data_IF_805430763846
#
_entry.id   IF_805430763846
#
_cell.length_a   1.000
_cell.length_b   1.000
_cell.length_c   1.000
_cell.angle_alpha   90.00
_cell.angle_beta   90.00
_cell.angle_gamma   90.00
#
_symmetry.space_group_name_H-M   'P 1'
#
loop_
_entity.id
_entity.type
_entity.pdbx_description
1 polymer ?
#
# COMPACT_ATOMS: atom_id res chain seq x y z
N UNK A 1 0.40 30.90 -4.10
CA UNK A 1 1.33 29.98 -3.03
C UNK A 1 0.24 29.22 -2.30
N UNK A 2 0.17 28.17 -2.73
CA UNK A 2 -0.51 26.87 -2.50
C UNK A 2 -0.60 26.77 -1.05
N UNK A 3 -1.82 27.08 -0.64
CA UNK A 3 -2.30 26.23 1.53
C UNK A 3 -2.37 25.32 1.49
N UNK A 4 -1.15 24.68 2.20
CA UNK A 4 -1.15 23.07 1.95
C UNK A 4 -2.05 22.81 3.40
N UNK A 5 -3.31 22.17 2.95
CA UNK A 5 -4.64 21.36 4.11
C UNK A 5 -3.69 20.91 5.12
N UNK A 6 -3.82 21.83 6.29
CA UNK A 6 -3.38 21.31 7.50
C UNK A 6 -4.87 21.08 8.33
N UNK A 7 -5.19 19.85 9.28
CA UNK A 7 -6.05 19.81 10.06
C UNK A 7 -5.77 20.71 11.67
N UNK A 8 -6.91 20.75 12.66
CA UNK A 8 -6.97 21.74 13.80
C UNK A 8 -5.70 21.56 14.66
N UNK A 9 -4.82 20.37 14.61
CA UNK A 9 -3.70 20.26 15.11
C UNK A 9 -2.34 20.50 14.45
N UNK A 10 -2.45 21.08 13.08
CA UNK A 10 -1.53 21.55 12.33
C UNK A 10 -0.51 20.84 11.47
N UNK A 11 -0.93 19.45 11.24
CA UNK A 11 -1.00 18.64 10.39
C UNK A 11 -1.11 18.44 9.19
N UNK A 12 -0.51 18.02 7.64
CA UNK A 12 -0.87 18.05 6.63
C UNK A 12 -2.06 17.22 6.59
N UNK A 13 -3.20 17.65 6.04
CA UNK A 13 -4.23 16.80 6.04
C UNK A 13 -4.40 16.81 4.73
N UNK A 14 -4.10 15.72 3.55
CA UNK A 14 -5.12 16.05 2.42
C UNK A 14 -6.07 16.10 1.90
N UNK A 15 -6.88 17.55 2.13
CA UNK A 15 -8.09 17.70 1.97
C UNK A 15 -8.50 17.34 0.39
N UNK A 16 -7.80 17.28 -0.25
CA UNK A 16 -7.88 17.09 -1.69
C UNK A 16 -8.31 15.73 -1.82
N UNK A 17 -9.82 15.32 -2.51
CA UNK A 17 -10.03 14.03 -3.16
C UNK A 17 -8.86 13.29 -4.00
N UNK A 18 -8.94 12.10 -4.35
CA UNK A 18 -8.02 11.38 -5.18
C UNK A 18 -8.93 10.00 -6.02
N UNK A 19 -8.74 9.74 -6.81
CA UNK A 19 -9.07 9.14 -7.93
C UNK A 19 -8.35 7.27 -7.16
N UNK A 20 -8.81 6.05 -6.99
CA UNK A 20 -8.71 4.88 -6.71
C UNK A 20 -7.08 4.43 -7.04
N UNK A 21 -6.28 5.33 -7.90
CA UNK A 21 -4.53 5.17 -7.78
C UNK A 21 -4.24 5.87 -7.38
N UNK A 22 -4.71 7.01 -5.98
CA UNK A 22 -4.30 7.83 -5.43
C UNK A 22 -4.00 8.89 -6.11
N UNK A 23 -4.57 9.37 -7.11
CA UNK A 23 -4.11 11.04 -8.23
C UNK A 23 -5.11 11.79 -7.66
N UNK A 24 -4.42 12.75 -7.25
CA UNK A 24 -4.92 14.10 -6.44
C UNK A 24 -5.67 14.54 -7.99
N UNK A 25 -7.71 14.68 -7.40
CA UNK A 25 -8.47 14.79 -8.49
C UNK A 25 -8.46 16.63 -8.19
N UNK A 26 -9.26 17.57 -9.18
CA UNK A 26 -9.91 19.27 -8.86
C UNK A 26 -10.68 19.09 -7.51
N UNK A 27 -10.78 19.94 -7.08
CA UNK A 27 -11.34 20.39 -6.03
C UNK A 27 -13.60 20.15 -6.20
N UNK A 28 -13.76 19.69 -5.28
CA UNK A 28 -15.68 19.26 -5.76
C UNK A 28 -15.18 18.26 -6.43
N UNK A 29 -14.67 17.46 -6.86
CA UNK A 29 -14.73 16.39 -7.84
C UNK A 29 -14.89 15.08 -6.46
N UNK A 30 -15.81 14.34 -6.67
CA UNK A 30 -16.40 12.77 -6.46
C UNK A 30 -14.61 11.93 -5.88
N UNK A 31 -14.33 11.73 -5.53
CA UNK A 31 -12.78 10.99 -5.02
C UNK A 31 -13.30 9.18 -4.07
N UNK A 32 -12.24 8.43 -4.21
CA UNK A 32 -12.34 7.47 -3.20
C UNK A 32 -12.20 8.03 -1.56
N UNK A 33 -13.03 7.08 -0.92
CA UNK A 33 -12.76 7.72 0.49
C UNK A 33 -11.39 7.48 1.26
N UNK A 34 -10.92 8.31 1.37
CA UNK A 34 -9.60 7.70 2.35
C UNK A 34 -9.48 6.98 3.06
N UNK A 35 -8.16 6.01 3.66
CA UNK A 35 -8.20 5.28 4.40
C UNK A 35 -7.68 5.58 5.76
N UNK A 36 -8.20 5.05 7.02
CA UNK A 36 -7.68 5.58 7.98
C UNK A 36 -5.90 5.55 8.35
N UNK A 37 -5.12 6.65 8.49
CA UNK A 37 -3.80 6.30 8.98
C UNK A 37 -3.51 5.84 10.06
N UNK A 38 -4.67 5.05 11.01
CA UNK A 38 -4.61 4.13 12.69
C UNK A 38 -4.29 2.93 11.78
N UNK A 39 -3.33 2.57 12.62
CA UNK A 39 -2.68 0.68 11.77
C UNK A 39 -3.70 -0.09 12.51
N UNK A 40 -4.54 -1.20 11.62
CA UNK A 40 -5.45 -1.83 12.51
C UNK A 40 -4.30 -3.41 12.65
N UNK A 41 -5.26 -3.95 13.34
CA UNK A 41 -4.79 -5.28 14.08
C UNK A 41 -4.44 -6.20 13.17
N UNK A 42 -2.81 -6.72 12.77
CA UNK A 42 -2.65 -7.22 11.80
C UNK A 42 -3.09 -8.36 10.70
N UNK A 43 -4.26 -9.05 11.23
CA UNK A 43 -5.12 -10.07 10.58
C UNK A 43 -5.93 -8.99 9.80
N UNK A 44 -6.61 -7.92 10.30
CA UNK A 44 -7.69 -7.13 9.97
C UNK A 44 -6.68 -6.26 8.79
N UNK A 45 -5.68 -5.47 9.05
CA UNK A 45 -4.40 -4.91 7.78
C UNK A 45 -4.80 -6.04 6.65
N UNK A 46 -4.63 -7.28 7.09
CA UNK A 46 -3.99 -8.15 5.92
C UNK A 46 -5.59 -8.32 4.62
N UNK A 47 -6.98 -8.41 5.82
CA UNK A 47 -8.04 -8.54 5.14
C UNK A 47 -8.63 -7.07 4.54
N UNK A 48 -8.35 -6.15 5.31
CA UNK A 48 -8.69 -4.98 4.35
C UNK A 48 -7.77 -4.42 3.37
N UNK A 49 -7.01 -4.64 2.99
CA UNK A 49 -5.91 -4.40 2.31
C UNK A 49 -5.96 -5.28 1.36
N UNK A 50 -6.29 -6.67 0.82
CA UNK A 50 -7.28 -7.44 0.04
C UNK A 50 -8.38 -7.15 -0.76
N UNK A 51 -8.97 -6.89 -0.09
CA UNK A 51 -10.83 -6.18 -0.56
C UNK A 51 -10.23 -4.24 -0.93
N UNK A 52 -9.28 -3.76 -0.65
CA UNK A 52 -9.01 -2.64 -1.46
C UNK A 52 -8.40 -3.23 -2.69
N UNK A 53 -7.64 -4.23 -2.52
CA UNK A 53 -7.17 -4.53 -4.24
C UNK A 53 -8.23 -4.88 -5.22
N UNK A 54 -9.19 -5.85 -4.76
CA UNK A 54 -10.41 -6.41 -5.05
C UNK A 54 -10.66 -5.32 -5.77
N UNK A 55 -11.24 -4.03 -4.77
CA UNK A 55 -11.57 -3.20 -5.64
C UNK A 55 -10.50 -2.04 -6.47
N UNK A 56 -9.60 -2.60 -6.66
CA UNK A 56 -8.61 -1.70 -7.86
C UNK A 56 -7.92 -0.44 -7.03
N UNK A 57 -8.11 -0.51 -5.99
CA UNK A 57 -7.29 0.51 -4.79
C UNK A 57 -5.89 0.21 -4.00
N UNK A 58 -4.35 -0.12 -4.81
CA UNK A 58 -4.06 -0.91 -4.49
C UNK A 58 -2.74 0.85 -4.09
N UNK A 59 -3.37 1.81 -3.92
CA UNK A 59 -2.60 2.85 -3.14
C UNK A 59 -2.97 3.03 -1.64
N UNK A 60 -4.67 2.85 -1.76
CA UNK A 60 -5.01 2.42 -0.37
C UNK A 60 -4.66 1.25 0.17
N UNK A 61 -4.49 0.32 -0.61
CA UNK A 61 -3.80 -0.86 0.24
C UNK A 61 -2.30 -0.69 0.86
N UNK A 62 -1.54 0.24 0.29
CA UNK A 62 -0.54 0.13 0.35
C UNK A 62 -0.78 1.31 1.85
N UNK A 63 -1.11 2.39 1.80
CA UNK A 63 -1.22 3.63 3.13
C UNK A 63 -1.80 2.18 4.52
N UNK A 64 -2.89 1.56 4.17
CA UNK A 64 -2.97 0.58 5.06
C UNK A 64 -1.61 -0.10 5.51
N UNK A 65 -0.89 -1.11 4.74
CA UNK A 65 0.27 -1.75 5.40
C UNK A 65 1.66 -0.81 5.64
N UNK A 66 1.62 0.50 4.77
CA UNK A 66 2.21 1.35 5.87
C UNK A 66 2.16 1.53 7.36
N UNK A 67 0.89 1.84 7.36
CA UNK A 67 -0.15 2.78 9.11
C UNK A 67 0.24 1.41 9.80
N UNK A 68 0.33 0.14 9.61
CA UNK A 68 0.81 -1.05 10.00
C UNK A 68 2.25 -0.72 10.12
N UNK A 69 3.29 -1.27 9.45
CA UNK A 69 4.45 -1.08 9.45
C UNK A 69 5.01 -0.21 10.46
N UNK A 70 4.47 0.90 10.34
CA UNK A 70 4.56 2.36 11.45
C UNK A 70 4.27 1.49 13.14
N UNK A 71 3.87 0.71 13.35
CA UNK A 71 3.30 0.34 14.18
C UNK A 71 3.72 -1.02 14.75
N UNK A 72 4.29 -1.83 13.56
CA UNK A 72 4.71 -3.45 13.98
C UNK A 72 6.26 -3.37 14.80
N UNK A 73 6.29 -4.64 15.13
CA UNK A 73 7.67 -4.89 16.18
C UNK A 73 8.69 -5.08 14.73
N UNK A 74 9.93 -4.45 15.03
CA UNK A 74 11.08 -4.64 14.20
C UNK A 74 11.42 -6.26 13.36
N UNK A 75 11.33 -6.90 13.93
CA UNK A 75 10.95 -8.70 13.57
C UNK A 75 9.69 -8.94 12.26
N UNK A 76 8.78 -7.41 12.28
CA UNK A 76 8.12 -7.67 11.42
C UNK A 76 8.01 -6.54 10.55
N UNK A 77 9.04 -5.58 10.73
CA UNK A 77 9.46 -4.86 9.63
C UNK A 77 9.28 -4.98 8.10
N UNK A 78 10.26 -5.96 7.85
CA UNK A 78 10.28 -6.58 6.47
C UNK A 78 9.06 -7.34 5.72
N UNK A 79 7.89 -7.63 6.63
CA UNK A 79 6.60 -8.33 6.14
C UNK A 79 6.17 -6.62 5.77
N UNK A 80 5.96 -5.79 6.66
CA UNK A 80 4.58 -4.83 6.43
C UNK A 80 4.96 -4.11 5.42
N UNK A 81 6.58 -3.42 5.25
CA UNK A 81 7.60 -2.49 4.86
C UNK A 81 7.27 -3.28 3.03
N UNK A 82 7.77 -4.42 2.80
CA UNK A 82 7.21 -5.37 1.95
C UNK A 82 6.24 -5.54 1.54
N UNK A 83 4.84 -5.84 1.80
CA UNK A 83 3.23 -5.92 1.74
C UNK A 83 3.45 -4.21 0.89
N UNK A 84 3.75 -3.06 1.80
CA UNK A 84 3.45 -1.46 1.23
C UNK A 84 4.20 -1.32 -0.10
N UNK A 85 5.29 -1.80 -0.23
CA UNK A 85 5.84 -1.53 -1.64
C UNK A 85 5.42 -2.26 -2.61
N UNK A 86 5.39 -3.51 -2.52
CA UNK A 86 4.40 -3.97 -3.34
C UNK A 86 3.29 -3.48 -4.07
N UNK A 87 2.70 -3.26 -3.40
CA UNK A 87 1.18 -2.56 -3.39
C UNK A 87 1.33 -0.84 -3.91
N UNK A 88 2.49 -0.14 -3.94
CA UNK A 88 2.72 1.53 -4.08
C UNK A 88 3.32 0.56 -5.82
N UNK A 89 4.52 -0.53 -5.82
CA UNK A 89 4.70 -0.84 -7.01
C UNK A 89 3.65 -1.51 -8.25
N UNK A 90 2.71 -1.92 -7.47
CA UNK A 90 1.64 -1.70 -8.48
C UNK A 90 0.77 -0.73 -8.56
N UNK A 91 0.99 0.61 -8.12
CA UNK A 91 -0.01 1.46 -8.12
C UNK A 91 0.53 2.43 -9.00
N UNK A 92 2.22 1.94 -9.06
CA UNK A 92 3.24 3.27 -10.35
C UNK A 92 3.02 2.20 -11.68
N UNK A 93 2.89 0.43 -11.66
CA UNK A 93 2.77 0.04 -12.98
C UNK A 93 1.23 0.73 -13.73
N UNK A 94 -0.12 0.74 -12.64
CA UNK A 94 -1.25 1.37 -13.87
C UNK A 94 -1.30 2.50 -13.69
N UNK A 95 -0.32 3.26 -13.33
CA UNK A 95 -0.24 4.65 -13.53
C UNK A 95 0.47 4.93 -15.02
N UNK A 96 1.13 4.00 -15.39
CA UNK A 96 2.31 3.79 -16.58
C UNK A 96 3.63 4.24 -16.29
N UNK A 97 4.01 4.08 -15.34
CA UNK A 97 5.43 4.27 -14.33
C UNK A 97 6.06 3.08 -14.63
N UNK A 98 6.64 2.29 -15.40
CA UNK A 98 7.00 0.84 -15.45
C UNK A 98 8.48 0.96 -14.62
N UNK A 99 9.28 2.19 -15.11
CA UNK A 99 10.79 1.60 -14.52
C UNK A 99 10.03 1.95 -12.64
N UNK A 100 9.37 3.00 -12.40
CA UNK A 100 9.36 2.74 -10.85
C UNK A 100 8.72 1.59 -10.39
N UNK A 101 7.80 0.92 -10.79
CA UNK A 101 6.92 0.16 -10.69
C UNK A 101 8.02 -0.82 -10.37
N UNK A 102 8.69 -1.01 -11.73
CA UNK A 102 10.11 -2.42 -11.07
C UNK A 102 11.09 -2.61 -9.97
N UNK A 103 11.01 -1.02 -9.81
CA UNK A 103 12.13 -1.16 -8.61
C UNK A 103 11.50 -1.10 -7.26
N UNK A 104 10.26 -0.89 -6.99
CA UNK A 104 9.35 -0.60 -6.01
C UNK A 104 9.18 -2.57 -5.50
N UNK A 105 8.69 -3.29 -6.81
CA UNK A 105 8.12 -4.67 -6.74
C UNK A 105 9.43 -5.87 -6.71
N UNK A 106 10.66 -5.04 -7.29
CA UNK A 106 12.00 -5.90 -6.70
C UNK A 106 12.30 -5.83 -5.38
N UNK A 107 12.35 -4.55 -4.82
CA UNK A 107 12.64 -4.74 -3.56
C UNK A 107 11.67 -5.05 -2.35
N UNK A 108 10.43 -4.76 -2.61
CA UNK A 108 9.60 -5.38 -1.92
C UNK A 108 9.64 -6.98 -1.65
N UNK A 109 9.81 -7.50 -3.10
CA UNK A 109 10.08 -8.99 -3.08
C UNK A 109 11.44 -9.22 -2.19
N UNK A 110 12.23 -8.88 -2.52
CA UNK A 110 13.50 -8.91 -1.38
C UNK A 110 13.24 -8.79 -0.06
N UNK A 111 12.20 -7.85 0.43
CA UNK A 111 11.91 -7.52 1.95
C UNK A 111 11.14 -9.15 2.28
N UNK A 112 9.88 -9.38 1.29
CA UNK A 112 9.32 -10.83 1.75
C UNK A 112 10.23 -11.81 1.62
N UNK A 113 11.01 -12.14 0.80
CA UNK A 113 12.32 -13.26 0.79
C UNK A 113 12.79 -13.58 2.21
N UNK A 114 13.40 -12.36 2.31
CA UNK A 114 14.19 -11.84 3.75
C UNK A 114 13.30 -12.69 5.23
N UNK A 115 12.29 -12.43 5.01
CA UNK A 115 10.72 -12.34 5.85
C UNK A 115 10.67 -14.10 6.35
N UNK A 116 10.49 -14.29 4.96
CA UNK A 116 10.22 -15.72 5.16
C UNK A 116 11.13 -16.61 5.55
N UNK A 117 12.19 -16.37 5.05
CA UNK A 117 13.78 -17.18 5.17
C UNK A 117 14.05 -16.99 7.19
N UNK A 118 13.22 -15.79 7.61
CA UNK A 118 12.79 -15.69 9.00
C UNK A 118 11.83 -16.20 9.79
N UNK A 119 10.81 -17.23 8.86
CA UNK A 119 10.10 -17.63 9.62
C UNK A 119 8.72 -17.26 10.57
N UNK A 120 8.55 -15.59 10.25
CA UNK A 120 7.65 -14.92 11.37
C UNK A 120 5.77 -15.33 10.59
N UNK A 121 5.54 -15.00 11.93
CA UNK A 121 3.41 -15.08 11.35
C UNK A 121 3.19 -14.06 9.79
N UNK A 122 2.50 -14.43 8.82
CA UNK A 122 1.95 -13.70 7.61
C UNK A 122 0.26 -13.72 7.71
N UNK A 123 0.07 -13.81 8.77
CA UNK A 123 -1.23 -13.21 9.72
C UNK A 123 -2.31 -13.89 8.42
N UNK A 124 -2.58 -14.98 8.12
CA UNK A 124 -3.22 -15.40 6.85
C UNK A 124 -3.00 -15.43 5.50
N UNK A 125 -1.92 -14.90 5.02
CA UNK A 125 -1.62 -14.05 4.08
C UNK A 125 -0.67 -15.41 3.33
N UNK A 126 -1.23 -15.72 2.26
CA UNK A 126 0.07 -16.63 1.74
C UNK A 126 1.05 -15.59 0.59
N UNK A 127 2.21 -15.11 0.88
CA UNK A 127 3.03 -14.87 0.52
C UNK A 127 3.47 -14.87 -0.95
N UNK A 128 3.30 -16.08 -1.51
CA UNK A 128 3.56 -16.61 -2.71
C UNK A 128 2.65 -16.00 -3.88
N UNK A 129 1.46 -16.60 -3.67
CA UNK A 129 -0.08 -16.24 -3.87
C UNK A 129 0.10 -14.89 -3.68
N UNK A 130 0.18 -14.02 -2.80
CA UNK A 130 0.11 -12.50 -2.97
C UNK A 130 1.07 -11.63 -4.39
N UNK A 131 2.09 -12.53 -4.22
CA UNK A 131 3.68 -12.05 -5.06
C UNK A 131 3.09 -12.20 -6.31
N UNK A 132 2.56 -13.70 -6.84
CA UNK A 132 1.90 -13.84 -7.87
C UNK A 132 0.47 -13.05 -8.50
N UNK A 133 0.08 -12.59 -7.48
CA UNK A 133 -1.35 -11.80 -7.87
C UNK A 133 -0.97 -10.09 -8.25
N UNK A 134 -0.20 -9.89 -7.44
CA UNK A 134 0.44 -8.24 -7.91
C UNK A 134 1.83 -8.41 -9.14
N UNK A 135 2.13 -9.57 -9.32
CA UNK A 135 3.05 -9.23 -10.58
C UNK A 135 1.57 -9.50 -12.21
N UNK A 136 0.87 -10.26 -11.65
CA UNK A 136 -0.52 -10.59 -12.68
C UNK A 136 -1.44 -8.97 -13.05
N UNK A 137 -1.67 -8.57 -11.97
CA UNK A 137 -2.32 -6.92 -11.61
C UNK A 137 -1.28 -6.03 -12.46
N UNK A 138 -0.29 -5.98 -12.19
CA UNK A 138 0.83 -5.05 -12.81
C UNK A 138 1.60 -5.19 -14.42
N UNK A 139 0.49 -6.41 -15.12
CA UNK A 139 0.82 -6.60 -16.47
C UNK A 139 2.50 -7.07 -16.77
N UNK A 140 3.04 -7.75 -16.03
CA UNK A 140 4.47 -7.97 -16.15
C UNK A 140 4.24 -9.84 -16.33
N UNK A 141 3.98 -10.15 -17.69
CA UNK A 141 4.59 -11.66 -18.10
C UNK A 141 5.52 -11.63 -18.92
#
# INVERSE_FOLDING_TARGET
>A
MVTRDRDEEGRPRQARPRDELGRPLPYGAEGVEPVSEDPLPPLQTVRFAIELLDQGRPFSAHEVFEARWKDAPDAEHDLWQGLAQLCVGLTHALRGNATGAGRLLERGNGRLERYAAAGGPTYGLDLTEFRTRIRRMAGTD
#
